data_IF_191869679717
#
_entry.id   IF_191869679717
#
_cell.length_a   1.000
_cell.length_b   1.000
_cell.length_c   1.000
_cell.angle_alpha   90.00
_cell.angle_beta   90.00
_cell.angle_gamma   90.00
#
_symmetry.space_group_name_H-M   'P 1'
#
loop_
_entity.id
_entity.type
_entity.pdbx_description
1 polymer ?
#
# COMPACT_ATOMS: atom_id res chain seq x y z
N UNK A 1 -22.61 26.45 8.88
CA UNK A 1 -23.47 25.96 8.12
C UNK A 1 -23.47 24.62 7.58
N UNK A 2 -23.67 23.49 8.56
CA UNK A 2 -23.24 22.20 7.84
C UNK A 2 -24.42 21.77 6.36
N UNK A 3 -23.47 21.41 5.11
CA UNK A 3 -24.41 21.43 3.95
C UNK A 3 -25.17 20.25 3.73
N UNK A 4 -26.14 19.51 4.11
CA UNK A 4 -26.78 18.70 4.28
C UNK A 4 -27.04 18.31 2.61
N UNK A 5 -26.50 16.81 2.82
CA UNK A 5 -26.69 16.17 1.39
C UNK A 5 -27.90 15.23 1.05
N UNK A 6 -29.02 16.17 1.67
CA UNK A 6 -30.38 14.96 1.41
C UNK A 6 -30.65 14.26 0.13
N UNK A 7 -30.45 12.81 0.36
CA UNK A 7 -30.56 11.53 -0.04
C UNK A 7 -29.43 11.29 -1.00
N UNK A 8 -28.21 12.12 -0.57
CA UNK A 8 -27.07 11.59 -0.84
C UNK A 8 -26.69 12.13 -2.81
N UNK A 9 -27.48 12.71 -3.32
CA UNK A 9 -27.47 13.70 -4.61
C UNK A 9 -26.26 14.01 -5.29
N UNK A 10 -25.57 14.97 -4.27
CA UNK A 10 -24.43 16.07 -4.52
C UNK A 10 -23.09 15.22 -3.90
N UNK A 11 -22.28 14.59 -5.43
CA UNK A 11 -21.16 14.41 -5.11
C UNK A 11 -20.50 14.79 -4.32
N UNK A 12 -19.76 13.40 -3.34
CA UNK A 12 -18.60 13.80 -2.04
C UNK A 12 -17.85 13.19 -2.84
N UNK A 13 -16.17 14.14 -2.96
CA UNK A 13 -15.30 13.55 -2.82
C UNK A 13 -13.87 13.38 -1.97
N UNK A 14 -13.25 13.08 -1.34
CA UNK A 14 -12.33 13.48 -0.59
C UNK A 14 -10.98 13.18 -0.73
N UNK A 15 -10.40 13.64 -1.12
CA UNK A 15 -8.22 12.97 -1.10
C UNK A 15 -8.40 12.42 0.01
N UNK A 16 -7.71 11.11 -0.43
CA UNK A 16 -7.30 10.02 1.03
C UNK A 16 -5.81 9.89 0.59
N UNK A 17 -5.33 10.68 -0.44
CA UNK A 17 -3.42 10.83 -0.36
C UNK A 17 -3.03 11.00 1.05
N UNK A 18 -3.05 11.47 2.06
CA UNK A 18 -2.38 11.94 2.72
C UNK A 18 -2.47 11.09 3.41
N UNK A 19 -3.69 10.23 3.77
CA UNK A 19 -3.69 9.17 4.59
C UNK A 19 -3.20 7.89 4.40
N UNK A 20 -3.49 7.73 3.10
CA UNK A 20 -2.34 6.73 1.86
C UNK A 20 -1.05 6.60 2.07
N UNK A 21 -0.26 7.98 2.36
CA UNK A 21 0.77 7.87 2.87
C UNK A 21 1.36 7.31 3.82
N UNK A 22 0.59 7.85 4.86
CA UNK A 22 0.70 7.30 6.45
C UNK A 22 0.48 6.14 6.58
N UNK A 23 -0.34 5.06 5.41
CA UNK A 23 -0.91 3.95 6.14
C UNK A 23 0.07 2.88 5.23
N UNK A 24 0.94 3.67 3.60
CA UNK A 24 1.98 2.80 3.36
C UNK A 24 3.38 3.18 4.51
N UNK A 25 3.84 4.11 5.39
CA UNK A 25 4.66 4.54 6.03
C UNK A 25 4.15 4.20 7.03
N UNK A 26 3.61 3.07 7.08
CA UNK A 26 3.13 2.29 8.93
C UNK A 26 3.47 0.57 8.35
N UNK A 27 3.37 0.36 7.21
CA UNK A 27 3.40 -0.93 6.18
C UNK A 27 4.58 -1.59 7.13
N UNK A 28 4.25 -2.21 8.04
CA UNK A 28 5.62 -3.19 8.71
C UNK A 28 5.69 -4.76 8.18
N UNK A 29 6.25 -4.84 7.26
CA UNK A 29 6.44 -5.95 6.30
C UNK A 29 7.94 -6.64 6.62
N UNK A 30 7.95 -7.96 7.20
CA UNK A 30 9.59 -8.69 7.60
C UNK A 30 8.91 -10.35 7.20
N UNK A 31 9.69 -10.80 6.47
CA UNK A 31 9.04 -11.81 6.41
C UNK A 31 10.60 -12.85 6.43
N UNK A 32 10.74 -14.14 6.84
CA UNK A 32 11.90 -14.75 7.21
C UNK A 32 12.20 -15.83 6.55
N UNK A 33 13.48 -15.91 5.81
CA UNK A 33 13.99 -17.12 5.01
C UNK A 33 15.30 -17.47 5.05
N UNK A 34 15.07 -18.24 6.13
CA UNK A 34 16.52 -19.25 7.03
C UNK A 34 17.88 -19.39 5.82
N UNK A 35 18.90 -18.54 5.49
CA UNK A 35 19.45 -17.87 7.01
C UNK A 35 18.81 -16.56 6.84
N UNK A 36 18.08 -15.97 6.22
CA UNK A 36 18.13 -14.57 6.33
C UNK A 36 16.45 -14.03 6.42
N UNK A 37 16.06 -12.64 6.57
CA UNK A 37 15.14 -12.11 7.14
C UNK A 37 14.91 -11.24 5.78
N UNK A 38 14.03 -10.85 4.82
CA UNK A 38 13.58 -9.33 4.47
C UNK A 38 12.66 -8.66 4.54
N UNK A 39 12.83 -7.18 5.07
CA UNK A 39 12.27 -6.58 5.54
C UNK A 39 12.00 -4.98 4.93
N UNK A 40 10.76 -4.38 4.99
CA UNK A 40 10.74 -2.93 4.53
C UNK A 40 11.80 -1.87 5.55
N UNK A 41 12.43 -1.44 5.15
CA UNK A 41 13.64 -0.82 5.59
C UNK A 41 13.07 1.03 5.95
N UNK A 42 12.19 1.67 4.99
CA UNK A 42 11.12 2.72 4.80
C UNK A 42 10.77 2.52 3.46
N UNK A 43 9.73 3.99 3.10
CA UNK A 43 9.02 3.79 2.27
C UNK A 43 9.36 5.42 1.04
N UNK A 44 9.85 5.06 0.10
CA UNK A 44 10.88 6.06 -0.49
C UNK A 44 9.56 7.22 -1.22
N UNK A 45 8.64 6.48 -1.86
CA UNK A 45 8.17 7.31 -2.39
C UNK A 45 6.77 6.63 -2.38
N UNK A 46 5.69 7.97 -2.33
CA UNK A 46 3.89 7.56 -2.41
C UNK A 46 3.27 8.51 -3.68
N UNK A 47 2.94 8.26 -5.04
CA UNK A 47 2.40 9.65 -5.52
C UNK A 47 1.10 8.79 -6.56
N UNK A 48 0.96 9.76 -7.18
CA UNK A 48 -0.79 9.55 -7.65
C UNK A 48 -1.63 9.80 -6.87
N UNK A 49 -2.68 8.90 -7.51
CA UNK A 49 -4.27 9.29 -6.74
C UNK A 49 -4.98 8.53 -5.93
N UNK A 50 -5.82 9.16 -5.08
CA UNK A 50 -6.29 8.44 -3.42
C UNK A 50 -7.69 9.17 -3.46
N UNK A 51 -8.76 8.52 -3.48
CA UNK A 51 -9.94 8.95 -3.16
C UNK A 51 -10.89 8.48 -2.76
N UNK A 52 -11.63 8.89 -1.54
CA UNK A 52 -13.07 7.74 -1.35
C UNK A 52 -14.37 8.95 -1.56
N UNK A 53 -15.39 7.94 -2.07
CA UNK A 53 -16.35 9.12 -2.53
C UNK A 53 -17.71 8.22 -2.29
N UNK A 54 -19.13 8.68 -1.99
CA UNK A 54 -20.13 8.66 -2.33
C UNK A 54 -21.22 8.80 -3.33
N UNK A 55 -21.80 7.74 -3.73
CA UNK A 55 -22.38 7.57 -4.82
C UNK A 55 -23.32 6.65 -4.78
N UNK A 56 -24.86 7.14 -4.59
CA UNK A 56 -26.01 6.62 -4.88
C UNK A 56 -26.33 5.83 -3.14
N UNK A 57 -25.60 6.17 -2.29
CA UNK A 57 -25.59 5.88 -1.07
C UNK A 57 -24.77 4.80 -0.78
N UNK A 58 -23.60 4.56 -1.54
CA UNK A 58 -22.50 3.08 -1.50
C UNK A 58 -21.39 4.28 -1.60
N UNK A 59 -20.16 4.16 -0.86
CA UNK A 59 -18.69 4.01 -0.32
C UNK A 59 -18.30 3.56 -1.20
N UNK A 60 -17.42 4.30 -2.27
CA UNK A 60 -16.23 3.91 -3.90
C UNK A 60 -14.91 4.61 -2.86
N UNK A 61 -14.54 3.54 -3.59
CA UNK A 61 -13.09 3.96 -3.84
C UNK A 61 -12.17 4.47 -5.04
N UNK A 62 -11.56 4.85 -5.46
CA UNK A 62 -10.63 5.09 -6.64
C UNK A 62 -9.24 5.65 -6.07
N UNK A 63 -8.15 4.63 -6.49
CA UNK A 63 -6.78 4.86 -6.60
C UNK A 63 -6.03 4.33 -7.48
N UNK A 64 -4.60 5.01 -7.86
CA UNK A 64 -4.11 4.50 -8.79
C UNK A 64 -2.37 5.63 -7.70
N UNK A 65 -1.89 4.31 -7.85
CA UNK A 65 -0.59 4.69 -6.97
C UNK A 65 0.54 3.93 -7.33
N UNK A 66 1.79 4.54 -7.66
CA UNK A 66 3.34 4.78 -7.80
C UNK A 66 3.73 4.92 -6.35
N UNK A 67 4.34 3.30 -5.67
CA UNK A 67 4.50 2.84 -4.40
C UNK A 67 6.39 2.82 -4.49
N UNK A 68 7.16 3.00 -3.77
CA UNK A 68 8.51 2.38 -3.83
C UNK A 68 8.76 2.28 -2.06
N UNK A 69 9.57 1.33 -1.82
CA UNK A 69 9.91 0.59 -1.23
C UNK A 69 11.44 0.44 -0.71
N UNK A 70 12.26 0.87 -0.04
CA UNK A 70 13.42 0.67 0.28
C UNK A 70 13.37 -0.84 1.17
N UNK A 71 13.61 -1.65 0.69
CA UNK A 71 13.75 -2.83 1.34
C UNK A 71 15.03 -3.38 1.40
N UNK A 72 15.47 -4.06 2.70
CA UNK A 72 16.60 -4.48 3.25
C UNK A 72 16.99 -6.25 3.72
N UNK A 73 17.70 -7.30 3.24
CA UNK A 73 17.68 -8.17 3.50
C UNK A 73 19.17 -8.19 4.48
N UNK A 74 18.59 -8.80 5.37
CA UNK A 74 19.51 -8.70 6.93
C UNK A 74 19.68 -10.42 6.94
N UNK A 75 20.80 -10.91 7.47
CA UNK A 75 21.01 -12.83 8.50
C UNK A 75 19.97 -12.35 9.37
N UNK A 76 19.16 -13.55 9.18
CA UNK A 76 18.49 -13.78 10.78
C UNK A 76 18.78 -14.11 11.83
N UNK A 77 20.06 -14.52 12.35
CA UNK A 77 20.66 -15.00 13.38
C UNK A 77 21.52 -13.51 13.86
N UNK A 78 22.08 -12.54 13.13
CA UNK A 78 22.86 -11.77 13.68
C UNK A 78 21.84 -9.84 13.59
N UNK A 79 21.17 -9.96 12.19
CA UNK A 79 20.51 -9.07 11.69
C UNK A 79 21.63 -8.13 11.11
N UNK A 80 22.08 -8.13 10.85
CA UNK A 80 23.52 -7.43 10.20
C UNK A 80 22.77 -7.65 8.48
N UNK A 81 22.60 -6.11 8.37
CA UNK A 81 22.27 -5.60 7.04
C UNK A 81 23.23 -6.42 5.54
N UNK A 82 23.13 -7.42 5.28
CA UNK A 82 23.73 -7.89 4.36
C UNK A 82 23.33 -7.70 2.67
N UNK A 83 22.65 -7.31 2.31
CA UNK A 83 21.94 -6.45 0.81
C UNK A 83 20.84 -5.55 1.18
N UNK A 84 20.79 -4.15 0.27
CA UNK A 84 19.83 -3.62 0.32
C UNK A 84 19.40 -2.97 -0.94
N UNK A 85 17.61 -3.05 -1.23
CA UNK A 85 17.60 -2.67 -2.71
C UNK A 85 16.18 -2.19 -2.90
N UNK A 86 15.59 -1.65 -3.86
CA UNK A 86 14.33 -1.20 -3.96
C UNK A 86 13.42 -2.27 -4.54
N UNK A 87 12.27 -1.91 -3.99
CA UNK A 87 11.05 -2.82 -4.59
C UNK A 87 9.97 -1.72 -5.02
N UNK A 88 9.58 -1.65 -6.28
CA UNK A 88 8.52 -0.38 -6.53
C UNK A 88 7.20 -1.47 -7.30
N UNK A 89 6.20 -0.49 -7.04
CA UNK A 89 4.73 -0.94 -7.81
C UNK A 89 4.38 0.32 -8.25
N UNK A 90 4.54 0.04 -9.35
CA UNK A 90 3.96 1.33 -10.35
C UNK A 90 3.10 1.66 -10.36
N UNK A 91 2.31 0.96 -10.45
CA UNK A 91 0.51 0.91 -10.22
C UNK A 91 0.05 -0.09 -9.84
N UNK A 92 -0.56 0.99 -8.52
CA UNK A 92 -1.37 -0.27 -7.42
C UNK A 92 -2.59 0.56 -7.50
N UNK A 93 -3.63 -0.27 -8.22
CA UNK A 93 -4.71 0.68 -8.99
C UNK A 93 -6.35 -0.36 -8.08
N UNK A 94 -7.60 0.49 -8.27
CA UNK A 94 -8.42 -0.02 -7.44
C UNK A 94 -8.77 -1.54 -8.28
N UNK A 95 -9.41 -2.47 -7.31
CA UNK A 95 -9.76 -3.68 -8.20
C UNK A 95 -8.90 -4.67 -9.12
N UNK A 96 -7.62 -4.06 -8.85
CA UNK A 96 -6.86 -4.84 -9.25
C UNK A 96 -5.80 -6.05 -8.27
N UNK A 97 -6.21 -6.73 -8.75
CA UNK A 97 -5.46 -8.00 -7.32
C UNK A 97 -3.86 -8.39 -7.78
N UNK A 98 -3.58 -8.20 -9.26
CA UNK A 98 -2.20 -8.87 -10.14
C UNK A 98 -1.80 -7.56 -10.78
N UNK A 99 -1.21 -6.65 -9.78
CA UNK A 99 -0.28 -5.45 -10.41
C UNK A 99 1.09 -6.16 -9.97
N UNK A 100 1.80 -5.59 -11.22
CA UNK A 100 3.14 -5.39 -11.27
C UNK A 100 4.34 -5.30 -10.03
N UNK A 101 5.12 -5.75 -9.67
CA UNK A 101 6.16 -5.46 -8.82
C UNK A 101 7.70 -5.46 -9.13
N UNK A 102 7.95 -4.90 -9.17
CA UNK A 102 9.49 -4.46 -9.44
C UNK A 102 10.78 -4.70 -8.69
N UNK A 103 11.56 -5.27 -9.24
CA UNK A 103 12.85 -5.88 -7.81
C UNK A 103 13.85 -5.29 -8.07
N UNK A 104 14.48 -4.59 -7.62
CA UNK A 104 15.88 -3.89 -8.01
C UNK A 104 17.19 -4.04 -6.67
N UNK A 105 18.16 -4.32 -7.40
CA UNK A 105 19.37 -3.90 -6.12
C UNK A 105 19.54 -4.71 -5.43
N UNK A 106 19.16 -6.36 -5.15
CA UNK A 106 19.57 -7.69 -4.67
C UNK A 106 20.72 -8.66 -4.82
N UNK A 107 21.10 -8.26 -6.17
CA UNK A 107 22.28 -8.81 -6.43
C UNK A 107 21.79 -10.29 -6.45
N UNK A 108 22.30 -11.02 -6.07
CA UNK A 108 22.19 -12.77 -5.64
C UNK A 108 21.17 -13.18 -5.08
N UNK A 109 20.63 -12.01 -4.13
CA UNK A 109 19.22 -12.56 -3.53
C UNK A 109 18.07 -12.03 -4.21
N UNK A 110 18.19 -11.63 -5.19
CA UNK A 110 17.14 -11.15 -5.90
C UNK A 110 16.08 -12.10 -6.27
N UNK A 111 16.06 -13.66 -6.04
CA UNK A 111 15.20 -14.39 -6.95
C UNK A 111 15.06 -14.77 -5.23
N UNK A 112 15.41 -14.79 -4.36
CA UNK A 112 14.63 -14.78 -3.03
C UNK A 112 14.05 -13.83 -2.45
N UNK A 113 13.75 -12.28 -2.34
CA UNK A 113 13.18 -11.77 -2.40
C UNK A 113 11.62 -12.17 -2.97
N UNK A 114 11.94 -11.58 -4.64
CA UNK A 114 11.08 -12.50 -5.52
C UNK A 114 10.03 -13.15 -5.20
N UNK A 115 10.45 -14.66 -4.13
CA UNK A 115 9.88 -15.66 -4.15
C UNK A 115 9.54 -15.66 -2.58
N UNK A 116 9.54 -14.72 -1.88
CA UNK A 116 9.14 -14.75 -0.54
C UNK A 116 8.51 -13.38 -0.15
N UNK A 117 9.39 -12.38 0.04
CA UNK A 117 8.60 -10.88 -0.15
C UNK A 117 7.68 -10.41 -0.75
N UNK A 118 7.87 -10.93 -2.15
CA UNK A 118 6.50 -10.10 -2.62
C UNK A 118 5.58 -10.60 -3.26
N UNK A 119 5.03 -12.00 -2.53
CA UNK A 119 3.84 -12.39 -2.36
C UNK A 119 3.18 -11.76 -0.97
N UNK A 120 4.05 -11.71 -0.23
CA UNK A 120 4.10 -11.09 1.43
C UNK A 120 2.81 -9.72 1.53
N UNK A 121 3.95 -8.99 0.24
CA UNK A 121 4.03 -7.66 -0.05
C UNK A 121 2.49 -7.54 -0.55
N UNK A 122 2.39 -8.06 -1.79
CA UNK A 122 0.97 -8.38 -2.45
C UNK A 122 0.05 -8.26 -1.97
N UNK A 123 0.00 -9.07 -0.76
CA UNK A 123 -1.08 -9.81 0.45
C UNK A 123 -1.53 -8.59 1.38
N UNK A 124 -0.65 -7.95 1.64
CA UNK A 124 -0.17 -6.59 2.62
C UNK A 124 -1.00 -5.75 1.66
N UNK A 125 -0.83 -5.02 0.49
CA UNK A 125 -1.11 -4.30 -0.46
C UNK A 125 -3.12 -4.72 -0.96
N UNK A 126 -2.83 -5.88 -1.22
CA UNK A 126 -4.30 -6.18 -0.96
C UNK A 126 -5.37 -6.22 -0.25
N UNK A 127 -5.25 -5.68 1.58
CA UNK A 127 -5.69 -5.14 2.49
C UNK A 127 -6.07 -3.42 2.55
N UNK A 128 -5.57 -2.82 1.57
CA UNK A 128 -5.36 -1.57 1.51
C UNK A 128 -6.87 -1.07 0.96
N UNK A 129 -7.21 -1.56 0.29
CA UNK A 129 -8.52 -1.37 -0.79
C UNK A 129 -9.88 -1.18 0.79
N UNK A 130 -9.68 -2.51 1.57
CA UNK A 130 -10.59 -2.67 2.60
C UNK A 130 -9.96 -1.59 3.45
N UNK A 131 -9.24 -1.55 3.78
CA UNK A 131 -8.67 -0.40 4.94
C UNK A 131 -8.96 1.03 4.53
N UNK A 132 -8.38 1.48 3.58
CA UNK A 132 -9.01 2.66 2.71
C UNK A 132 -10.70 2.96 3.35
N UNK A 133 -11.95 2.19 2.66
CA UNK A 133 -12.95 2.01 2.78
C UNK A 133 -13.15 2.24 4.54
N UNK A 134 -13.06 1.18 5.02
CA UNK A 134 -13.03 0.92 5.98
C UNK A 134 -13.21 2.53 7.09
N UNK A 135 -12.07 2.95 6.99
CA UNK A 135 -11.27 4.12 7.77
C UNK A 135 -12.42 5.74 7.02
N UNK A 136 -12.45 5.93 6.38
CA UNK A 136 -13.05 6.80 5.33
C UNK A 136 -15.02 6.50 5.33
N UNK A 137 -15.22 5.43 5.23
CA UNK A 137 -16.86 5.58 5.20
C UNK A 137 -17.70 6.30 6.37
N UNK A 138 -17.39 6.22 7.08
CA UNK A 138 -17.92 7.41 8.03
C UNK A 138 -17.87 8.38 8.00
N UNK A 139 -16.33 9.29 7.30
CA UNK A 139 -15.74 10.33 6.71
C UNK A 139 -16.88 11.18 5.57
N UNK A 140 -17.86 9.99 4.53
CA UNK A 140 -18.52 10.41 3.51
C UNK A 140 -19.66 9.79 3.88
N UNK A 141 -20.40 9.12 4.56
CA UNK A 141 -21.77 8.56 5.54
C UNK A 141 -22.17 10.04 6.14
N UNK A 142 -22.82 10.76 5.94
CA UNK A 142 -23.72 11.99 6.12
C UNK A 142 -24.79 10.80 7.00
N UNK A 143 -24.84 10.49 8.41
CA UNK A 143 -26.16 10.34 8.82
C UNK A 143 -26.99 11.34 9.35
#
# INVERSE_FOLDING_TARGET
>A
MVVLNPNNWHWVDRNTLPWTKEYMEALDLSVSCDPHTVRIARVDTVSGDSNVSQRKGKVICYFDLDVTFAVEVAETESGDSVCNGTVRVPELMHDEQDFEIRVEGFGDHTAQVQQVFVPALREALGRYQEDLIAQHSKDVQQT
#
